data_IF_316178646704
#
_entry.id   IF_316178646704
#
_cell.length_a   1.000
_cell.length_b   1.000
_cell.length_c   1.000
_cell.angle_alpha   90.00
_cell.angle_beta   90.00
_cell.angle_gamma   90.00
#
_symmetry.space_group_name_H-M   'P 1'
#
loop_
_entity.id
_entity.type
_entity.pdbx_description
1 polymer ?
#
# COMPACT_ATOMS: atom_id res chain seq x y z
N UNK A 1 0.33 29.72 54.93
CA UNK A 1 -0.21 31.25 53.86
C UNK A 1 -1.39 30.36 53.08
N UNK A 2 -2.16 29.40 53.20
CA UNK A 2 -3.96 29.80 53.18
C UNK A 2 -4.21 29.54 51.69
N UNK A 3 -5.38 29.14 51.41
CA UNK A 3 -5.75 28.78 50.44
C UNK A 3 -6.95 29.80 49.62
N UNK A 4 -7.19 29.64 48.22
CA UNK A 4 -8.67 29.84 47.64
C UNK A 4 -9.50 28.48 46.31
N UNK A 5 -9.66 27.44 46.14
CA UNK A 5 -11.42 27.59 46.99
C UNK A 5 -12.18 28.25 45.66
N UNK A 6 -12.95 27.99 44.40
CA UNK A 6 -13.94 28.12 43.91
C UNK A 6 -14.60 27.08 43.73
N UNK A 7 -15.72 27.06 43.93
CA UNK A 7 -16.81 26.05 43.81
C UNK A 7 -17.72 26.71 43.09
N UNK A 8 -18.66 25.53 42.46
CA UNK A 8 -20.00 25.42 41.72
C UNK A 8 -20.37 26.31 40.91
N UNK A 9 -21.45 25.24 39.87
CA UNK A 9 -22.30 25.75 39.56
C UNK A 9 -23.15 24.44 38.83
N UNK A 10 -24.27 23.86 39.46
CA UNK A 10 -25.31 23.02 39.00
C UNK A 10 -26.38 23.79 37.72
N UNK A 11 -26.75 23.19 36.91
CA UNK A 11 -28.37 22.80 36.31
C UNK A 11 -27.93 22.27 35.39
N UNK A 12 -29.20 21.94 34.43
CA UNK A 12 -30.16 21.26 34.80
C UNK A 12 -30.93 20.21 33.65
N UNK A 13 -31.84 19.68 34.31
CA UNK A 13 -32.88 18.28 33.51
C UNK A 13 -33.59 18.91 32.47
N UNK A 14 -34.14 18.57 31.46
CA UNK A 14 -35.16 17.55 31.02
C UNK A 14 -35.38 17.70 28.85
N UNK A 15 -36.58 17.17 28.52
CA UNK A 15 -37.19 15.76 28.61
C UNK A 15 -37.38 14.90 27.79
N UNK A 16 -37.64 13.80 28.02
CA UNK A 16 -37.86 12.89 26.78
C UNK A 16 -39.74 13.17 25.81
N UNK A 17 -39.41 12.84 24.61
CA UNK A 17 -40.30 12.57 23.88
C UNK A 17 -40.33 11.40 23.25
N UNK A 18 -41.64 10.74 23.69
CA UNK A 18 -41.91 10.00 22.70
C UNK A 18 -42.86 10.27 21.69
N UNK A 19 -42.70 9.33 20.84
CA UNK A 19 -43.15 9.39 19.74
C UNK A 19 -44.54 8.08 19.65
N UNK A 20 -45.69 8.06 19.81
CA UNK A 20 -46.89 7.14 19.37
C UNK A 20 -46.97 7.36 17.88
N UNK A 21 -46.93 6.15 17.06
CA UNK A 21 -48.40 5.41 17.18
C UNK A 21 -49.04 6.48 15.66
N UNK A 22 -48.84 5.19 14.59
CA UNK A 22 -49.58 5.21 13.55
C UNK A 22 -50.06 4.00 12.76
N UNK A 23 -51.22 3.62 12.68
CA UNK A 23 -52.02 2.33 12.30
C UNK A 23 -52.31 2.31 10.76
N UNK A 24 -52.70 0.94 11.03
CA UNK A 24 -53.13 0.34 9.64
C UNK A 24 -53.18 -0.20 8.30
N UNK A 25 -52.67 -1.73 8.18
CA UNK A 25 -52.28 -2.22 7.40
C UNK A 25 -53.76 -2.43 6.78
N UNK A 26 -53.92 -2.22 5.63
CA UNK A 26 -55.62 -3.24 5.70
C UNK A 26 -55.41 -4.40 5.16
N UNK A 27 -56.62 -4.92 5.11
CA UNK A 27 -57.33 -6.06 4.44
C UNK A 27 -57.40 -6.53 3.16
N UNK A 28 -56.35 -6.49 2.25
CA UNK A 28 -56.48 -6.75 0.93
C UNK A 28 -55.21 -7.85 0.75
N UNK A 29 -55.08 -8.34 1.33
CA UNK A 29 -53.64 -9.48 1.19
C UNK A 29 -53.96 -11.09 1.12
N UNK A 30 -55.28 -11.16 1.27
CA UNK A 30 -55.44 -12.52 1.50
C UNK A 30 -55.76 -12.94 -0.23
N UNK A 31 -54.45 -13.01 -1.09
CA UNK A 31 -55.14 -13.72 -2.42
C UNK A 31 -53.55 -14.74 -2.83
N UNK A 32 -54.26 -16.14 -2.57
CA UNK A 32 -53.61 -16.98 -3.39
C UNK A 32 -52.18 -17.73 -2.65
N UNK A 33 -52.91 -18.43 -1.22
CA UNK A 33 -52.28 -20.34 -1.49
C UNK A 33 -52.16 -20.51 -2.72
N UNK A 34 -51.69 -21.13 -3.52
CA UNK A 34 -51.50 -22.29 -4.49
C UNK A 34 -50.46 -22.71 -4.04
N UNK A 35 -50.99 -24.49 -3.94
CA UNK A 35 -49.67 -25.11 -3.67
C UNK A 35 -49.65 -25.61 -5.46
N UNK A 36 -48.62 -24.95 -6.15
CA UNK A 36 -47.47 -25.72 -7.48
C UNK A 36 -46.87 -26.23 -6.94
N UNK A 37 -47.12 -27.22 -7.30
CA UNK A 37 -46.42 -28.85 -7.18
C UNK A 37 -45.30 -28.69 -8.35
N UNK A 38 -44.53 -28.13 -8.17
CA UNK A 38 -43.44 -27.88 -9.32
C UNK A 38 -42.26 -29.36 -9.01
N UNK A 39 -42.37 -30.41 -9.61
CA UNK A 39 -40.85 -31.61 -10.10
C UNK A 39 -39.94 -31.23 -9.04
N UNK A 40 -39.39 -31.71 -8.62
CA UNK A 40 -38.01 -31.67 -8.03
C UNK A 40 -37.30 -32.25 -9.02
N UNK A 41 -36.74 -31.28 -10.10
CA UNK A 41 -35.47 -31.24 -10.28
C UNK A 41 -34.33 -31.24 -9.47
N UNK A 42 -33.09 -32.47 -9.76
CA UNK A 42 -32.02 -32.24 -8.71
C UNK A 42 -31.30 -31.14 -9.73
N UNK A 43 -31.49 -29.81 -8.55
CA UNK A 43 -30.39 -28.60 -9.12
C UNK A 43 -28.78 -29.50 -8.92
N UNK A 44 -27.88 -28.92 -10.74
CA UNK A 44 -26.84 -29.34 -10.49
C UNK A 44 -26.46 -28.48 -9.60
N UNK A 45 -24.98 -28.74 -8.76
CA UNK A 45 -24.40 -28.09 -7.71
C UNK A 45 -24.02 -26.77 -8.50
N UNK A 46 -24.90 -25.33 -8.20
CA UNK A 46 -24.38 -24.67 -8.13
C UNK A 46 -22.99 -24.03 -8.03
N UNK A 47 -22.17 -24.49 -8.41
CA UNK A 47 -20.51 -24.07 -8.66
C UNK A 47 -20.38 -22.18 -8.67
N UNK A 48 -20.75 -22.10 -7.38
CA UNK A 48 -21.34 -20.83 -6.87
C UNK A 48 -20.43 -19.29 -7.80
N UNK A 49 -21.45 -19.41 -8.62
CA UNK A 49 -21.03 -18.07 -9.72
C UNK A 49 -20.47 -16.67 -9.25
N UNK A 50 -21.30 -16.21 -7.37
CA UNK A 50 -20.56 -15.55 -7.34
C UNK A 50 -18.59 -15.66 -6.75
N UNK A 51 -18.35 -16.91 -6.69
CA UNK A 51 -17.23 -17.13 -6.68
C UNK A 51 -15.92 -16.79 -8.17
N UNK A 52 -16.85 -16.66 -9.23
CA UNK A 52 -16.15 -16.22 -10.19
C UNK A 52 -16.16 -14.69 -10.89
N UNK A 53 -16.81 -14.07 -10.00
CA UNK A 53 -16.81 -12.71 -10.13
C UNK A 53 -15.55 -12.00 -9.02
N UNK A 54 -15.08 -12.67 -8.44
CA UNK A 54 -13.83 -12.09 -7.82
C UNK A 54 -12.19 -12.52 -8.50
N UNK A 55 -12.33 -13.51 -9.67
CA UNK A 55 -11.24 -13.68 -10.31
C UNK A 55 -10.60 -13.10 -11.17
N UNK A 56 -11.82 -12.67 -12.05
CA UNK A 56 -11.74 -11.46 -12.88
C UNK A 56 -12.15 -9.94 -12.81
N UNK A 57 -11.38 -8.98 -12.63
CA UNK A 57 -11.95 -7.67 -12.46
C UNK A 57 -12.03 -6.61 -13.61
N UNK A 58 -13.20 -6.32 -13.29
CA UNK A 58 -14.06 -5.67 -14.76
C UNK A 58 -13.25 -5.23 -15.27
N UNK A 59 -12.85 -5.49 -16.83
CA UNK A 59 -12.19 -4.80 -18.34
C UNK A 59 -12.59 -3.02 -17.98
N UNK A 60 -11.30 -2.42 -18.04
CA UNK A 60 -11.52 -0.69 -17.60
C UNK A 60 -11.49 -0.26 -19.07
N UNK A 61 -12.14 0.64 -19.22
CA UNK A 61 -12.20 1.13 -20.40
C UNK A 61 -11.34 1.93 -20.91
N UNK A 62 -11.24 1.72 -22.45
CA UNK A 62 -9.84 1.66 -22.90
C UNK A 62 -9.16 3.00 -23.15
N UNK A 63 -9.69 4.19 -22.92
CA UNK A 63 -9.56 5.89 -22.60
C UNK A 63 -8.55 5.85 -21.18
N UNK A 64 -8.56 4.86 -20.45
CA UNK A 64 -8.33 4.62 -18.93
C UNK A 64 -6.72 4.42 -19.05
N UNK A 65 -6.54 3.29 -19.76
CA UNK A 65 -5.67 2.74 -20.31
C UNK A 65 -3.76 4.40 -20.44
N UNK A 66 -4.89 5.01 -21.35
CA UNK A 66 -3.77 5.66 -21.84
C UNK A 66 -3.33 6.71 -20.77
N UNK A 67 -3.84 7.12 -19.97
CA UNK A 67 -3.62 8.48 -18.79
C UNK A 67 -2.49 7.21 -17.66
N UNK A 68 -3.43 6.11 -17.55
CA UNK A 68 -2.62 5.27 -16.45
C UNK A 68 -0.63 4.81 -16.73
N UNK A 69 -0.76 4.58 -18.61
CA UNK A 69 0.42 4.30 -19.16
C UNK A 69 1.68 5.79 -18.91
N UNK A 70 0.86 6.74 -19.08
CA UNK A 70 1.32 7.76 -18.98
C UNK A 70 2.16 8.28 -17.48
N UNK A 71 1.38 7.78 -16.53
CA UNK A 71 2.18 8.22 -15.29
C UNK A 71 3.21 7.23 -14.73
N UNK A 72 2.88 5.85 -15.50
CA UNK A 72 3.48 4.61 -15.24
C UNK A 72 5.17 4.69 -16.14
N UNK A 73 4.65 5.43 -17.56
CA UNK A 73 5.78 5.78 -17.96
C UNK A 73 6.73 6.80 -17.70
N UNK A 74 5.94 7.69 -16.98
CA UNK A 74 6.95 8.95 -16.29
C UNK A 74 7.66 8.59 -15.28
N UNK A 75 7.23 7.32 -14.30
CA UNK A 75 7.32 7.21 -13.26
C UNK A 75 9.05 6.19 -13.34
N UNK A 76 8.86 5.11 -14.68
CA UNK A 76 9.42 4.24 -15.04
C UNK A 76 10.66 5.39 -15.82
N UNK A 77 10.66 6.08 -16.53
CA UNK A 77 11.16 6.82 -17.18
C UNK A 77 12.14 7.90 -16.19
N UNK A 78 11.62 7.95 -14.86
CA UNK A 78 12.51 8.94 -13.87
C UNK A 78 13.80 8.17 -13.31
N UNK A 79 13.00 6.87 -12.79
CA UNK A 79 13.72 5.48 -12.64
C UNK A 79 14.92 5.10 -13.47
N UNK A 80 14.85 4.90 -14.48
CA UNK A 80 15.36 4.64 -16.03
C UNK A 80 16.81 5.86 -15.75
N UNK A 81 16.29 6.67 -15.74
CA UNK A 81 16.69 8.01 -16.23
C UNK A 81 18.04 8.00 -14.77
N UNK A 82 17.61 7.75 -13.59
CA UNK A 82 18.58 8.03 -12.37
C UNK A 82 19.54 6.70 -12.31
N UNK A 83 18.83 5.29 -12.70
CA UNK A 83 19.56 4.35 -13.30
C UNK A 83 20.97 4.81 -14.49
N UNK A 84 20.28 5.11 -15.49
CA UNK A 84 21.58 5.46 -16.48
C UNK A 84 22.64 6.47 -16.08
N UNK A 85 21.97 8.23 -15.07
CA UNK A 85 22.93 8.79 -14.91
C UNK A 85 23.81 8.66 -14.30
N UNK A 86 23.73 7.71 -13.00
CA UNK A 86 24.79 6.87 -12.29
C UNK A 86 25.62 5.67 -13.00
N UNK A 87 24.66 4.97 -13.38
CA UNK A 87 25.85 4.04 -14.31
C UNK A 87 26.74 4.60 -14.92
N UNK A 88 26.07 5.62 -16.11
CA UNK A 88 27.33 6.20 -16.87
C UNK A 88 28.30 7.20 -16.01
N UNK A 89 28.05 7.85 -14.84
CA UNK A 89 29.06 8.62 -13.92
C UNK A 89 29.93 7.54 -13.58
N UNK A 90 29.83 6.40 -13.16
CA UNK A 90 30.63 5.46 -12.74
C UNK A 90 30.86 4.22 -13.41
N UNK A 91 30.57 4.17 -14.95
CA UNK A 91 31.15 3.09 -16.05
C UNK A 91 32.77 3.01 -15.88
N UNK A 92 33.28 3.92 -15.96
CA UNK A 92 34.55 3.76 -15.80
C UNK A 92 35.71 3.53 -14.63
N UNK A 93 35.04 3.83 -13.37
CA UNK A 93 35.98 3.69 -12.32
C UNK A 93 35.46 2.05 -11.39
N UNK A 94 33.87 1.95 -11.04
CA UNK A 94 33.56 0.99 -10.77
C UNK A 94 31.48 1.16 -11.18
N UNK A 95 31.75 -0.06 -11.57
CA UNK A 95 30.32 0.01 -11.72
C UNK A 95 29.26 -0.26 -10.95
N UNK A 96 29.61 -0.83 -10.17
CA UNK A 96 29.12 -1.41 -8.52
C UNK A 96 28.81 -0.45 -8.11
N UNK A 97 29.46 0.53 -7.61
CA UNK A 97 29.33 1.41 -7.03
C UNK A 97 28.16 2.42 -7.24
N UNK A 98 28.17 2.73 -9.10
CA UNK A 98 27.01 2.93 -9.51
C UNK A 98 26.01 2.85 -9.75
N UNK A 99 25.80 1.52 -9.61
CA UNK A 99 24.59 1.04 -9.39
C UNK A 99 23.96 0.95 -7.55
N UNK A 100 25.63 0.91 -6.84
CA UNK A 100 24.65 1.16 -5.21
C UNK A 100 24.31 2.41 -5.49
N UNK A 101 24.29 3.66 -5.86
CA UNK A 101 24.10 4.86 -5.69
C UNK A 101 22.70 4.99 -6.67
N UNK A 102 22.22 4.38 -7.95
CA UNK A 102 21.37 4.03 -8.57
C UNK A 102 20.42 3.55 -8.04
N UNK A 103 20.59 2.39 -6.99
CA UNK A 103 19.33 1.73 -6.27
C UNK A 103 19.12 2.01 -4.97
N UNK A 104 20.26 2.89 -4.41
CA UNK A 104 19.83 3.90 -3.45
C UNK A 104 18.91 5.06 -3.73
N UNK A 105 19.01 6.09 -4.53
CA UNK A 105 18.36 6.62 -4.95
C UNK A 105 17.01 6.30 -5.56
N UNK A 106 16.80 5.36 -6.51
CA UNK A 106 15.79 4.71 -6.79
C UNK A 106 15.03 4.36 -5.92
N UNK A 107 15.04 3.93 -4.37
CA UNK A 107 14.30 3.65 -3.43
C UNK A 107 14.07 5.05 -2.57
N UNK A 108 14.58 5.91 -2.21
CA UNK A 108 14.23 7.23 -1.63
C UNK A 108 13.11 8.05 -2.90
N UNK A 109 13.69 7.69 -3.96
CA UNK A 109 12.32 8.75 -4.82
C UNK A 109 11.18 7.39 -4.59
N UNK A 110 11.58 6.34 -4.55
CA UNK A 110 9.95 5.63 -4.36
C UNK A 110 9.54 5.61 -3.05
N UNK A 111 9.97 5.63 -1.91
CA UNK A 111 9.52 6.14 -0.78
C UNK A 111 8.86 7.90 -0.67
N UNK A 112 9.40 8.65 -1.19
CA UNK A 112 8.63 9.42 -1.43
C UNK A 112 8.01 9.87 -2.23
N UNK A 113 7.81 9.28 -3.42
CA UNK A 113 6.39 8.76 -4.64
C UNK A 113 5.80 8.49 -3.83
N UNK A 114 5.69 7.13 -2.92
CA UNK A 114 4.61 6.39 -2.21
C UNK A 114 4.04 7.52 -1.28
N UNK A 115 5.21 8.28 -0.36
CA UNK A 115 4.07 8.98 0.33
C UNK A 115 3.37 10.22 -0.38
N UNK A 116 3.56 11.06 -1.12
CA UNK A 116 3.55 11.42 -2.04
C UNK A 116 1.46 11.02 -2.57
N UNK A 117 1.67 9.49 -2.81
CA UNK A 117 0.69 9.11 -3.72
C UNK A 117 -0.61 8.53 -2.09
N UNK A 118 -0.28 8.94 -0.84
CA UNK A 118 -0.84 8.74 0.09
C UNK A 118 -1.31 9.87 0.35
N UNK A 119 -0.66 11.10 0.21
CA UNK A 119 -1.41 12.26 0.90
C UNK A 119 -2.70 12.85 0.48
N UNK A 120 -4.05 12.81 0.88
CA UNK A 120 -5.39 13.38 0.14
C UNK A 120 -4.84 14.91 0.15
N UNK A 121 -4.31 15.31 1.15
CA UNK A 121 -4.51 16.95 0.83
C UNK A 121 -3.50 17.43 -0.21
N UNK A 122 -2.46 16.75 -0.25
CA UNK A 122 -1.26 17.50 -1.40
C UNK A 122 -1.73 16.70 -2.74
N UNK A 123 -2.35 15.67 -3.14
CA UNK A 123 -3.47 15.16 -3.95
C UNK A 123 -4.53 16.50 -4.70
N UNK A 124 -5.39 16.72 -3.52
CA UNK A 124 -6.50 17.71 -3.41
C UNK A 124 -5.53 19.38 -3.89
N UNK A 125 -4.95 19.69 -3.62
CA UNK A 125 -3.75 20.83 -4.42
C UNK A 125 -4.09 20.60 -6.16
N UNK A 126 -3.29 19.54 -5.97
CA UNK A 126 -2.93 19.07 -8.03
C UNK A 126 -4.50 19.03 -8.33
N UNK A 127 -5.29 18.35 -7.78
CA UNK A 127 -6.28 18.52 -8.60
C UNK A 127 -7.12 19.70 -9.14
N UNK A 128 -6.77 20.76 -8.54
CA UNK A 128 -6.87 22.29 -8.81
C UNK A 128 -6.37 23.01 -10.02
N UNK A 129 -5.38 22.42 -10.53
CA UNK A 129 -4.35 22.44 -11.07
C UNK A 129 -4.30 22.13 -12.61
N UNK A 130 -4.33 22.81 -13.91
CA UNK A 130 -4.25 22.18 -14.94
C UNK A 130 -3.73 20.60 -15.23
N UNK A 131 -2.64 20.29 -14.50
CA UNK A 131 -2.30 19.30 -14.32
C UNK A 131 -3.23 17.81 -14.73
N UNK A 132 -4.64 18.01 -13.75
CA UNK A 132 -5.49 17.07 -13.92
C UNK A 132 -6.40 16.26 -14.88
N UNK A 133 -5.48 17.13 -16.61
CA UNK A 133 -6.25 16.98 -17.38
C UNK A 133 -5.37 16.08 -17.96
N UNK A 134 -4.16 16.04 -17.64
CA UNK A 134 -3.23 14.89 -18.19
C UNK A 134 -2.91 13.57 -17.06
N UNK A 135 -3.12 14.17 -15.92
CA UNK A 135 -3.24 12.98 -14.71
C UNK A 135 -4.28 12.87 -13.90
N UNK A 136 -5.17 11.60 -14.12
CA UNK A 136 -6.46 11.20 -13.22
C UNK A 136 -5.63 10.57 -11.96
N UNK A 137 -5.78 11.76 -10.99
CA UNK A 137 -5.61 11.56 -9.40
C UNK A 137 -5.94 10.76 -8.84
N UNK A 138 -7.40 10.48 -9.90
CA UNK A 138 -8.34 9.51 -8.56
C UNK A 138 -8.08 7.83 -8.35
N UNK A 139 -7.33 7.29 -9.04
CA UNK A 139 -6.67 6.50 -8.76
C UNK A 139 -5.01 5.90 -8.14
N UNK A 140 -5.09 6.91 -6.63
CA UNK A 140 -4.46 7.11 -5.74
C UNK A 140 -3.63 5.80 -5.32
N UNK A 141 -4.72 4.79 -4.67
CA UNK A 141 -4.40 3.64 -4.55
C UNK A 141 -3.94 2.69 -5.56
N UNK A 142 -3.84 3.42 -6.50
CA UNK A 142 -3.33 2.02 -7.73
C UNK A 142 -1.95 2.49 -8.07
N UNK A 143 -1.47 4.43 -8.26
CA UNK A 143 -0.29 4.67 -8.43
C UNK A 143 0.50 3.69 -7.23
N UNK A 144 0.00 3.75 -5.58
CA UNK A 144 1.08 3.58 -4.57
C UNK A 144 0.97 2.03 -4.99
N UNK A 145 0.59 0.95 -5.34
CA UNK A 145 0.39 0.02 -5.22
C UNK A 145 1.53 -0.82 -6.29
N UNK A 146 1.14 0.59 -7.63
CA UNK A 146 2.05 0.31 -8.54
C UNK A 146 3.82 0.50 -7.94
N UNK A 147 3.68 1.45 -7.13
CA UNK A 147 4.92 2.55 -6.75
C UNK A 147 5.42 1.37 -5.70
N UNK A 148 4.54 0.96 -5.16
CA UNK A 148 5.30 -0.56 -3.97
C UNK A 148 6.13 -1.46 -4.68
N UNK A 149 5.42 -1.72 -5.98
CA UNK A 149 6.43 -2.61 -6.99
C UNK A 149 7.71 -2.73 -7.42
N UNK A 150 7.69 -1.02 -7.82
CA UNK A 150 8.90 -0.52 -8.20
C UNK A 150 10.23 -0.80 -6.89
N UNK A 151 9.04 -0.41 -5.84
CA UNK A 151 9.98 0.35 -4.89
C UNK A 151 10.72 -0.74 -4.14
N UNK A 152 9.84 -2.57 -3.96
CA UNK A 152 10.37 -3.84 -4.39
C UNK A 152 11.35 -4.04 -4.75
N UNK A 153 11.14 -3.95 -6.47
CA UNK A 153 12.32 -4.56 -7.25
C UNK A 153 13.66 -3.80 -7.41
N UNK A 154 13.52 -2.43 -6.53
CA UNK A 154 14.94 -1.64 -6.02
C UNK A 154 15.49 -2.84 -4.72
N UNK A 155 14.55 -3.04 -3.70
CA UNK A 155 15.42 -3.15 -2.65
C UNK A 155 15.67 -4.78 -2.79
N UNK A 156 14.98 -5.34 -3.80
CA UNK A 156 15.45 -6.84 -3.92
C UNK A 156 16.83 -6.44 -4.76
N UNK A 157 17.25 -5.43 -5.55
CA UNK A 157 18.50 -5.40 -6.54
C UNK A 157 19.58 -4.69 -5.36
N UNK A 158 19.11 -4.09 -4.38
CA UNK A 158 19.97 -3.14 -3.67
C UNK A 158 20.60 -4.42 -2.80
N UNK A 159 20.03 -4.87 -2.05
CA UNK A 159 20.38 -5.86 -1.03
C UNK A 159 20.95 -6.97 -1.64
N UNK A 160 20.53 -7.33 -3.14
CA UNK A 160 21.41 -8.37 -3.55
C UNK A 160 22.72 -7.74 -4.18
N UNK A 161 22.99 -6.26 -4.55
CA UNK A 161 24.60 -5.78 -4.50
C UNK A 161 24.98 -5.54 -3.38
N UNK A 162 24.76 -5.20 -2.00
CA UNK A 162 24.97 -5.51 -0.91
C UNK A 162 25.41 -6.76 -0.66
N UNK A 163 24.97 -7.94 -0.64
CA UNK A 163 25.60 -9.36 -0.82
C UNK A 163 26.48 -9.33 -1.17
N UNK A 164 26.59 -9.06 -2.71
CA UNK A 164 27.51 -9.66 -3.22
C UNK A 164 28.63 -8.69 -3.23
N UNK A 165 28.52 -7.45 -2.84
CA UNK A 165 30.13 -6.74 -2.59
C UNK A 165 30.25 -7.44 -1.42
N UNK A 166 29.22 -7.23 0.08
CA UNK A 166 29.90 -7.63 1.31
C UNK A 166 30.57 -9.30 1.00
N UNK A 167 30.11 -10.16 0.34
CA UNK A 167 31.10 -11.38 -0.31
C UNK A 167 32.11 -11.45 -0.57
N UNK A 168 32.38 -10.38 -1.65
CA UNK A 168 33.96 -9.52 -2.25
C UNK A 168 34.50 -8.85 -1.13
N UNK A 169 33.92 -8.65 -0.33
CA UNK A 169 35.09 -8.15 0.71
C UNK A 169 34.81 -8.48 1.56
N UNK A 170 34.65 -9.84 2.51
CA UNK A 170 34.93 -11.01 3.21
C UNK A 170 36.33 -11.85 2.44
N UNK A 171 35.81 -12.09 1.24
CA UNK A 171 36.86 -13.09 0.67
C UNK A 171 38.94 -12.19 0.77
N UNK A 172 38.53 -10.95 0.88
CA UNK A 172 39.00 -10.30 0.44
C UNK A 172 40.19 -10.01 1.71
N UNK A 173 39.13 -9.89 3.00
CA UNK A 173 39.93 -10.25 4.79
C UNK A 173 40.16 -11.42 4.83
N UNK A 174 39.65 -12.74 4.45
CA UNK A 174 39.44 -13.92 5.13
C UNK A 174 38.84 -13.85 6.20
N UNK A 175 37.51 -13.83 5.77
CA UNK A 175 36.76 -13.80 7.21
C UNK A 175 35.17 -14.34 6.90
N UNK A 176 34.71 -14.83 7.83
CA UNK A 176 33.29 -15.55 7.49
C UNK A 176 32.31 -14.98 6.99
N UNK A 177 31.73 -15.10 5.83
CA UNK A 177 30.79 -14.27 5.11
C UNK A 177 29.70 -14.36 5.92
N UNK A 178 28.98 -14.26 7.04
CA UNK A 178 28.49 -13.85 7.39
C UNK A 178 28.28 -12.75 8.61
N UNK A 179 29.71 -13.11 9.25
CA UNK A 179 30.07 -12.42 10.27
C UNK A 179 29.89 -10.57 10.02
N UNK A 180 30.40 -10.43 8.72
CA UNK A 180 30.21 -8.89 8.40
C UNK A 180 29.09 -8.32 7.84
N UNK A 181 27.83 -9.13 7.66
CA UNK A 181 26.46 -8.25 7.89
C UNK A 181 25.77 -8.09 9.14
N UNK A 182 26.37 -8.57 10.36
CA UNK A 182 25.87 -8.48 11.59
C UNK A 182 26.68 -7.58 12.93
N UNK A 183 28.11 -6.93 11.52
CA UNK A 183 28.67 -6.49 12.79
C UNK A 183 28.63 -5.38 12.58
N UNK A 184 28.67 -5.09 10.90
CA UNK A 184 28.30 -3.33 10.54
C UNK A 184 26.77 -2.75 11.12
N UNK A 185 27.21 -1.36 11.46
CA UNK A 185 25.42 -0.90 11.50
C UNK A 185 25.13 -1.06 10.69
N UNK A 186 25.44 -0.31 9.36
CA UNK A 186 24.19 -0.31 8.10
C UNK A 186 24.17 -1.76 7.78
N UNK A 187 24.74 -3.31 7.89
CA UNK A 187 24.28 -4.31 7.74
C UNK A 187 23.12 -4.94 8.48
N UNK A 188 23.07 -4.78 9.69
CA UNK A 188 22.21 -5.01 11.01
C UNK A 188 20.58 -3.98 10.46
N UNK A 189 21.08 -2.84 10.26
CA UNK A 189 19.62 -2.01 10.00
C UNK A 189 19.45 -2.01 8.85
N UNK A 190 19.86 -2.61 7.74
CA UNK A 190 19.48 -3.16 6.27
C UNK A 190 18.65 -4.20 6.58
N UNK A 191 18.72 -5.24 7.10
CA UNK A 191 18.37 -6.58 7.20
C UNK A 191 17.02 -6.31 7.95
N UNK A 192 17.15 -5.23 9.22
CA UNK A 192 16.17 -5.61 10.00
C UNK A 192 14.78 -4.82 8.63
N UNK A 193 15.39 -3.85 8.17
CA UNK A 193 14.36 -2.80 7.10
C UNK A 193 13.52 -4.02 5.72
N UNK A 194 14.59 -4.84 5.63
CA UNK A 194 14.21 -5.47 4.47
C UNK A 194 13.21 -6.76 5.06
N UNK A 195 13.30 -7.44 6.39
CA UNK A 195 12.48 -8.08 7.04
C UNK A 195 11.23 -7.23 7.27
N UNK A 196 10.96 -6.57 8.00
CA UNK A 196 9.98 -5.45 8.33
C UNK A 196 9.28 -5.49 6.97
N UNK A 197 9.95 -4.86 5.79
CA UNK A 197 9.43 -4.24 4.44
C UNK A 197 8.76 -5.72 4.10
N UNK A 198 9.66 -7.05 3.88
CA UNK A 198 8.45 -8.05 3.31
C UNK A 198 7.46 -8.59 4.12
N UNK A 199 7.31 -8.09 5.64
CA UNK A 199 6.25 -8.50 6.43
C UNK A 199 5.02 -7.34 5.99
N UNK A 200 5.09 -6.47 5.66
CA UNK A 200 4.34 -5.33 5.13
C UNK A 200 4.25 -5.95 3.97
N UNK A 201 4.36 -6.08 2.68
CA UNK A 201 4.67 -6.99 1.44
C UNK A 201 3.89 -7.89 1.87
N UNK A 202 3.68 -8.92 2.31
CA UNK A 202 2.94 -10.21 2.56
C UNK A 202 1.40 -9.83 3.26
N UNK A 203 1.57 -9.04 4.35
CA UNK A 203 0.26 -8.77 5.01
C UNK A 203 -0.50 -8.10 3.55
N UNK A 204 0.10 -7.04 2.46
CA UNK A 204 -0.29 -6.54 1.63
C UNK A 204 -1.04 -7.19 0.34
N UNK A 205 -0.80 -8.73 0.23
CA UNK A 205 -1.43 -9.47 -0.78
C UNK A 205 -2.79 -9.42 -0.11
N UNK A 206 -4.31 -9.50 -1.82
CA UNK A 206 -5.30 -9.43 -1.80
C UNK A 206 -5.61 -10.46 -1.24
N UNK A 207 -5.40 -11.45 -1.10
CA UNK A 207 -5.84 -12.79 0.11
C UNK A 207 -5.35 -12.58 1.30
N UNK A 208 -4.67 -12.43 2.15
CA UNK A 208 -4.34 -11.91 3.01
C UNK A 208 -5.34 -10.67 4.04
N UNK A 209 -4.95 -9.36 2.77
CA UNK A 209 -5.62 -8.64 3.08
C UNK A 209 -7.44 -8.89 3.51
N UNK A 210 -7.96 -9.87 1.99
CA UNK A 210 -9.20 -9.72 2.53
C UNK A 210 -9.53 -11.00 3.56
N UNK A 211 -8.34 -12.00 4.33
CA UNK A 211 -9.12 -12.33 5.53
C UNK A 211 -8.72 -12.09 6.76
N UNK A 212 -7.34 -10.93 6.70
CA UNK A 212 -7.61 -10.35 8.20
C UNK A 212 -6.96 -8.90 7.60
N UNK A 213 -8.34 -8.10 7.60
CA UNK A 213 -7.64 -6.72 7.24
C UNK A 213 -7.16 -5.67 8.40
N UNK A 214 -7.45 -6.54 9.65
CA UNK A 214 -6.67 -5.90 10.98
C UNK A 214 -5.08 -5.96 11.17
N UNK A 215 -4.97 -7.22 10.48
CA UNK A 215 -3.45 -7.57 10.73
C UNK A 215 -2.90 -6.70 9.44
N UNK A 216 -3.61 -6.48 8.58
CA UNK A 216 -2.88 -5.72 7.33
C UNK A 216 -2.61 -4.31 8.08
N UNK A 217 -3.72 -3.38 8.63
CA UNK A 217 -3.70 -2.48 8.88
C UNK A 217 -2.48 -1.99 10.16
N UNK A 218 -2.10 -3.02 10.60
CA UNK A 218 -1.19 -2.79 12.17
C UNK A 218 -0.24 -2.85 11.38
N UNK A 219 0.59 -3.67 10.75
CA UNK A 219 1.59 -4.60 9.99
C UNK A 219 2.30 -3.56 9.11
N UNK A 220 1.11 -2.52 8.06
CA UNK A 220 1.31 -1.47 6.92
C UNK A 220 1.67 -0.48 8.06
N UNK A 221 1.27 0.02 8.99
CA UNK A 221 2.18 0.98 9.96
C UNK A 221 3.63 0.79 10.27
N UNK A 222 4.34 -0.36 10.12
CA UNK A 222 5.92 -0.25 10.25
C UNK A 222 6.45 0.10 9.36
N UNK A 223 5.51 0.95 8.22
CA UNK A 223 6.47 1.89 7.19
C UNK A 223 6.85 2.91 8.15
N UNK A 224 6.50 3.43 9.37
CA UNK A 224 7.33 4.33 10.33
C UNK A 224 8.23 3.87 10.85
N UNK A 225 8.65 3.11 10.80
CA UNK A 225 9.49 1.61 11.62
C UNK A 225 10.52 2.22 10.92
N UNK A 226 10.25 1.66 9.85
CA UNK A 226 11.41 1.31 8.23
C UNK A 226 11.76 2.83 8.04
N UNK A 227 10.65 4.13 7.98
CA UNK A 227 11.64 5.18 7.60
C UNK A 227 12.66 5.51 8.70
N UNK A 228 12.13 5.50 10.35
CA UNK A 228 13.01 5.89 10.71
C UNK A 228 14.78 5.07 11.47
N UNK A 229 15.01 4.02 10.76
CA UNK A 229 15.66 2.79 10.51
C UNK A 229 16.89 3.48 9.17
N UNK A 230 15.87 4.00 8.34
CA UNK A 230 16.49 4.28 7.05
C UNK A 230 17.34 5.95 7.28
N UNK A 231 17.16 6.81 8.21
CA UNK A 231 18.36 7.89 9.41
C UNK A 231 19.12 7.07 10.23
#
# INVERSE_FOLDING_TARGET
MMPDNISSSSSSSSPQSSFSGQPRQTPQQLQRKLPSRAAHIPQAPQIDMARRKYLFPPIYPCHYMLQRAGYMGVWIGAHAAILAYFLSAHMASDWTEGLNFATQYGILVSVMGILIAMSPTFLGMLRSTPLNRVFTFEKRVHAHKFMSYVLFAWTIAHSSLHYWTGVKYADSISATHLFIFWQDRLGITGQLMWMIFLLIGLAAIPIVRRMCYELFYYVHHLYIVNIALLY
#
